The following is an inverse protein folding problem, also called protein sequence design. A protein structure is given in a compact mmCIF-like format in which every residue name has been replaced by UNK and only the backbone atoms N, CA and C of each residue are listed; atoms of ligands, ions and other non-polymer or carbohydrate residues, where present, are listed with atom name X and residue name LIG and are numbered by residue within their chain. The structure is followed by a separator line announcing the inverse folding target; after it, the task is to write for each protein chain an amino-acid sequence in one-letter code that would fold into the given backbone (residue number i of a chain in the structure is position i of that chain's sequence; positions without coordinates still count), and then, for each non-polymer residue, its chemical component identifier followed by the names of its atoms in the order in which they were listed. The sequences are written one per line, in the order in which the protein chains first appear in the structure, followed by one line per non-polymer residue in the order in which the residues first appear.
data_IF_629360462982
#
_entry.id   IF_629360462982
#
_cell.length_a   1.000
_cell.length_b   1.000
_cell.length_c   1.000
_cell.angle_alpha   90.00
_cell.angle_beta   90.00
_cell.angle_gamma   90.00
#
_symmetry.space_group_name_H-M   'P 1'
#
loop_
_entity.id
_entity.type
_entity.pdbx_description
1 polymer ?
#
# COMPACT_ATOMS: atom_id res chain seq x y z
N UNK A 1 23.39 -9.23 -9.90
CA UNK A 1 23.24 -9.39 -8.31
C UNK A 1 24.63 -8.60 -7.94
N UNK A 2 25.58 -9.12 -7.98
CA UNK A 2 26.89 -8.35 -7.39
C UNK A 2 27.10 -7.24 -7.48
N UNK A 3 26.89 -6.58 -9.24
CA UNK A 3 27.28 -5.45 -9.14
C UNK A 3 25.71 -3.72 -8.52
N UNK A 4 24.84 -4.73 -8.11
CA UNK A 4 24.06 -4.25 -7.59
C UNK A 4 23.82 -4.30 -5.49
N UNK A 5 25.20 -4.95 -5.43
CA UNK A 5 25.58 -4.99 -3.78
C UNK A 5 24.92 -5.94 -3.06
N UNK A 6 23.90 -7.13 -4.19
CA UNK A 6 23.25 -8.17 -3.53
C UNK A 6 23.70 -9.47 -3.06
N UNK A 7 23.79 -9.96 -1.57
CA UNK A 7 24.69 -11.24 -1.67
C UNK A 7 23.21 -12.00 -1.53
N UNK A 8 23.88 -13.13 -2.91
CA UNK A 8 23.12 -14.28 -2.94
C UNK A 8 22.91 -15.52 -1.77
N UNK A 9 22.67 -15.74 -1.32
CA UNK A 9 22.45 -16.81 -0.35
C UNK A 9 21.51 -18.28 -0.66
N UNK A 10 22.68 -19.14 -1.42
CA UNK A 10 21.68 -20.19 -1.69
C UNK A 10 21.79 -21.32 -0.41
N UNK A 11 20.32 -22.15 -0.77
CA UNK A 11 19.82 -23.00 0.19
C UNK A 11 19.36 -24.32 -0.40
N UNK A 12 20.61 -25.40 -0.04
CA UNK A 12 20.64 -26.71 -0.61
C UNK A 12 19.50 -27.26 -0.24
N UNK A 13 18.73 -27.74 -1.33
CA UNK A 13 17.24 -29.16 -0.83
C UNK A 13 17.44 -30.06 -0.52
N UNK A 14 18.06 -30.43 0.45
CA UNK A 14 18.52 -32.07 0.93
C UNK A 14 17.89 -33.30 1.09
N UNK A 15 16.26 -33.06 1.23
CA UNK A 15 15.17 -33.97 0.84
C UNK A 15 13.77 -33.32 0.82
N UNK A 16 12.80 -33.66 0.72
CA UNK A 16 11.87 -33.52 0.17
C UNK A 16 10.71 -32.40 1.25
N UNK A 17 11.14 -32.63 2.06
CA UNK A 17 10.56 -31.39 3.26
C UNK A 17 11.16 -30.35 3.60
N UNK A 18 12.30 -29.85 2.66
CA UNK A 18 13.14 -28.68 2.73
C UNK A 18 12.36 -27.22 2.65
N UNK A 19 11.25 -27.28 2.79
CA UNK A 19 10.41 -26.02 2.30
C UNK A 19 10.48 -24.57 2.87
N UNK A 20 10.60 -24.83 4.34
CA UNK A 20 11.14 -23.94 5.16
C UNK A 20 12.21 -23.34 5.44
N UNK A 21 13.14 -23.83 5.00
CA UNK A 21 14.94 -23.88 5.48
C UNK A 21 15.05 -22.38 4.95
N UNK A 22 14.49 -21.76 4.08
CA UNK A 22 14.65 -20.69 3.67
C UNK A 22 14.38 -19.39 4.57
N UNK A 23 12.94 -19.45 4.93
CA UNK A 23 12.65 -18.76 6.31
C UNK A 23 13.10 -18.63 7.12
N UNK A 24 13.43 -19.97 7.84
CA UNK A 24 14.25 -19.42 8.66
C UNK A 24 16.15 -19.21 8.56
N UNK A 25 16.18 -19.66 7.81
CA UNK A 25 17.51 -18.96 7.47
C UNK A 25 17.29 -17.24 7.22
N UNK A 26 16.68 -16.49 6.61
CA UNK A 26 15.90 -15.51 6.48
C UNK A 26 15.88 -14.66 7.87
N UNK A 27 15.24 -15.98 9.12
CA UNK A 27 14.87 -14.82 10.37
C UNK A 27 15.82 -15.09 10.78
N UNK A 28 17.19 -15.91 11.20
CA UNK A 28 18.19 -15.72 11.99
C UNK A 28 19.49 -14.80 11.48
N UNK A 29 19.41 -14.99 9.80
CA UNK A 29 20.44 -13.61 9.50
C UNK A 29 19.68 -12.22 9.97
N UNK A 30 18.37 -11.86 9.88
CA UNK A 30 17.79 -10.79 10.58
C UNK A 30 17.70 -10.30 11.67
N UNK A 31 17.60 -11.50 12.60
CA UNK A 31 17.79 -11.56 14.30
C UNK A 31 19.34 -11.32 14.64
N UNK A 32 20.31 -11.82 13.90
CA UNK A 32 21.90 -11.83 13.90
C UNK A 32 22.23 -10.06 13.78
N UNK A 33 22.10 -9.83 12.70
CA UNK A 33 22.12 -8.47 11.90
C UNK A 33 21.36 -7.13 13.27
N UNK A 34 20.03 -7.67 13.76
CA UNK A 34 19.41 -6.92 14.68
C UNK A 34 20.60 -6.77 15.77
N UNK A 35 20.92 -7.93 16.38
CA UNK A 35 21.82 -7.75 17.79
C UNK A 35 23.22 -7.65 17.42
N UNK A 36 24.01 -7.71 16.38
CA UNK A 36 25.52 -7.59 16.08
C UNK A 36 25.29 -6.03 15.67
N UNK A 37 24.74 -5.75 14.67
CA UNK A 37 24.57 -4.59 13.61
C UNK A 37 23.72 -3.36 14.60
N UNK A 38 24.28 -2.81 15.63
CA UNK A 38 23.42 -1.58 16.61
C UNK A 38 23.28 -0.41 15.21
N UNK A 39 23.68 -0.08 14.26
CA UNK A 39 23.57 0.73 13.62
C UNK A 39 22.50 0.80 12.59
N UNK A 40 21.85 -0.71 12.33
CA UNK A 40 21.10 -0.85 11.40
C UNK A 40 19.56 -0.82 12.16
N UNK A 41 18.88 0.57 11.52
CA UNK A 41 17.52 1.05 12.15
C UNK A 41 16.34 0.71 11.72
N UNK A 42 16.46 -0.22 10.61
CA UNK A 42 15.14 -0.51 9.43
C UNK A 42 15.37 -2.11 8.61
N UNK A 43 14.44 -2.61 8.49
CA UNK A 43 14.35 -4.01 8.00
C UNK A 43 12.81 -4.17 6.93
N UNK A 44 13.49 -4.00 5.44
CA UNK A 44 12.60 -4.76 4.64
C UNK A 44 12.63 -6.24 4.32
N UNK A 45 11.47 -6.33 4.89
CA UNK A 45 11.08 -7.68 4.44
C UNK A 45 10.22 -8.10 3.15
N UNK A 46 11.00 -8.45 1.71
CA UNK A 46 10.13 -8.53 0.58
C UNK A 46 9.29 -10.35 1.10
N UNK A 47 8.10 -10.57 1.53
CA UNK A 47 7.23 -11.62 0.76
C UNK A 47 6.03 -11.19 1.64
N UNK A 48 5.17 -12.17 1.35
CA UNK A 48 3.63 -12.45 1.48
C UNK A 48 3.34 -13.20 2.33
N UNK A 49 4.50 -13.97 2.86
CA UNK A 49 4.23 -15.02 3.59
C UNK A 49 3.97 -14.53 5.40
N UNK A 50 2.51 -14.93 5.81
CA UNK A 50 2.50 -14.46 7.77
C UNK A 50 3.49 -15.11 8.08
N UNK A 51 4.32 -15.90 8.04
CA UNK A 51 5.46 -16.79 8.81
C UNK A 51 6.17 -16.18 9.43
N UNK A 52 6.30 -14.78 8.69
CA UNK A 52 7.22 -13.87 9.19
C UNK A 52 6.88 -12.73 10.20
N UNK A 53 5.56 -13.11 10.52
CA UNK A 53 5.18 -12.34 11.77
C UNK A 53 5.71 -12.33 12.99
N UNK A 54 6.00 -13.00 13.48
CA UNK A 54 7.03 -13.55 14.69
C UNK A 54 8.48 -12.65 14.47
N UNK A 55 9.04 -12.50 13.08
CA UNK A 55 10.10 -11.89 13.62
C UNK A 55 9.78 -10.10 13.25
N UNK A 56 8.67 -9.88 12.55
CA UNK A 56 8.34 -8.73 12.33
C UNK A 56 8.42 -7.85 13.97
N UNK A 57 7.60 -8.71 14.83
CA UNK A 57 6.87 -8.70 16.27
C UNK A 57 8.81 -8.34 16.95
N UNK A 58 9.54 -9.09 16.60
CA UNK A 58 10.67 -9.51 17.64
C UNK A 58 11.93 -8.01 16.85
N UNK A 59 11.81 -7.65 15.86
CA UNK A 59 12.32 -6.72 15.47
C UNK A 59 12.14 -5.76 15.75
N UNK A 60 10.41 -5.42 16.05
CA UNK A 60 9.92 -4.29 16.63
C UNK A 60 10.03 -3.67 18.02
N UNK A 61 10.20 -5.15 18.72
CA UNK A 61 10.58 -5.01 20.03
C UNK A 61 11.81 -4.44 20.52
N UNK A 62 12.84 -4.89 19.27
CA UNK A 62 14.02 -4.10 18.98
C UNK A 62 14.45 -2.58 19.03
N UNK A 63 12.55 -1.88 18.95
CA UNK A 63 13.08 -0.91 18.31
C UNK A 63 13.64 -0.38 16.92
N UNK A 64 13.17 -1.61 16.20
CA UNK A 64 13.34 -1.52 14.75
C UNK A 64 12.55 -1.20 13.61
N UNK A 65 12.57 -0.44 12.99
CA UNK A 65 11.24 -0.10 11.77
C UNK A 65 11.33 -1.57 10.93
N UNK A 66 9.90 -2.05 10.51
CA UNK A 66 9.84 -2.89 10.15
C UNK A 66 8.82 -2.82 8.44
N UNK A 67 9.77 -2.53 7.61
CA UNK A 67 8.68 -2.16 6.05
C UNK A 67 8.81 -3.87 5.57
N UNK A 68 7.76 -3.88 5.49
CA UNK A 68 7.08 -5.31 4.57
C UNK A 68 6.10 -4.77 2.77
N UNK A 69 7.05 -5.81 2.23
CA UNK A 69 6.74 -5.10 0.73
C UNK A 69 6.01 -7.11 0.02
N UNK A 70 5.51 -6.77 -0.37
CA UNK A 70 4.48 -8.29 -0.85
C UNK A 70 3.62 -7.37 -2.05
N UNK A 71 3.18 -8.75 -2.69
CA UNK A 71 1.99 -8.58 -3.79
C UNK A 71 0.41 -8.32 -3.18
N UNK A 72 -0.24 -7.88 -3.56
CA UNK A 72 -1.72 -7.71 -2.50
C UNK A 72 -2.76 -8.68 -2.85
N UNK A 73 -2.77 -9.74 -3.85
CA UNK A 73 -3.35 -10.92 -4.02
C UNK A 73 -2.69 -11.96 -2.92
N UNK A 74 -1.41 -11.93 -2.67
CA UNK A 74 -0.81 -13.30 -1.58
C UNK A 74 0.03 -12.88 -0.69
N UNK A 75 -0.50 -11.56 0.20
CA UNK A 75 0.43 -11.20 1.20
C UNK A 75 -0.63 -11.57 2.31
N UNK A 76 -0.68 -11.86 3.53
CA UNK A 76 -1.00 -12.41 4.56
C UNK A 76 -1.85 -10.51 5.50
N UNK A 77 -3.10 -10.22 5.74
CA UNK A 77 -3.49 -9.36 6.43
C UNK A 77 -2.50 -9.40 7.59
N UNK A 78 -2.43 -10.45 8.10
CA UNK A 78 -1.91 -10.59 9.70
C UNK A 78 -0.01 -9.82 9.20
N UNK A 79 0.70 -10.22 8.45
CA UNK A 79 2.15 -9.90 8.20
C UNK A 79 1.71 -8.04 7.94
N UNK A 80 0.84 -7.54 7.68
CA UNK A 80 0.54 -6.47 6.78
C UNK A 80 0.14 -5.49 8.18
N UNK A 81 -0.49 -5.68 9.12
CA UNK A 81 -0.82 -5.29 10.14
C UNK A 81 -0.15 -5.31 11.09
N UNK A 82 1.15 -6.54 11.21
CA UNK A 82 2.69 -6.33 11.85
C UNK A 82 3.67 -5.54 11.93
N UNK A 83 3.80 -5.30 10.39
CA UNK A 83 4.75 -4.33 9.96
C UNK A 83 4.45 -2.71 10.51
N UNK A 84 5.38 -1.81 10.65
CA UNK A 84 5.31 -0.57 10.18
C UNK A 84 4.95 0.16 9.38
N UNK A 85 5.22 -0.27 7.92
CA UNK A 85 4.82 0.04 6.51
C UNK A 85 4.73 -0.81 5.78
N UNK A 86 4.16 -0.90 4.76
CA UNK A 86 3.88 -2.13 3.96
C UNK A 86 3.46 -1.34 2.46
N UNK A 87 4.21 -2.24 2.23
CA UNK A 87 4.46 -1.71 0.47
C UNK A 87 4.21 -2.60 -0.46
N UNK A 88 2.96 -2.60 -1.89
CA UNK A 88 2.80 -3.46 -2.64
C UNK A 88 3.16 -3.28 -3.50
N UNK A 89 3.91 -4.86 -4.26
CA UNK A 89 5.11 -5.03 -5.62
C UNK A 89 4.24 -4.19 -6.51
N UNK A 90 3.01 -4.21 -7.25
CA UNK A 90 2.60 -3.60 -7.43
C UNK A 90 2.34 -2.07 -8.06
N UNK A 91 2.39 -1.48 -6.96
CA UNK A 91 2.41 -0.15 -6.53
C UNK A 91 4.46 0.38 -6.78
N UNK A 92 5.09 -0.41 -6.85
CA UNK A 92 6.72 -0.56 -6.88
C UNK A 92 6.83 -0.36 -8.53
N UNK A 93 6.39 -1.24 -9.28
CA UNK A 93 6.02 -1.68 -10.44
C UNK A 93 5.97 -0.95 -11.17
N UNK A 94 4.65 0.02 -10.72
CA UNK A 94 4.20 1.35 -11.74
C UNK A 94 5.11 1.90 -12.39
N UNK A 95 6.10 2.26 -13.28
CA UNK A 95 6.78 3.19 -13.86
C UNK A 95 5.90 4.58 -13.28
N UNK A 96 7.06 5.87 -12.87
CA UNK A 96 6.41 6.78 -13.45
C UNK A 96 5.80 7.21 -14.31
N UNK A 97 4.41 7.88 -14.50
CA UNK A 97 3.42 8.09 -15.91
C UNK A 97 4.37 8.72 -16.59
N UNK A 98 5.11 7.77 -17.99
CA UNK A 98 5.17 8.54 -18.57
C UNK A 98 4.27 9.57 -19.75
N UNK A 99 4.17 10.82 -19.81
CA UNK A 99 3.22 11.74 -20.60
C UNK A 99 2.86 10.99 -21.56
N UNK A 100 1.01 10.86 -21.34
CA UNK A 100 0.76 10.30 -21.78
C UNK A 100 0.23 11.69 -23.27
N UNK A 101 0.70 10.71 -24.62
CA UNK A 101 0.46 11.57 -25.61
C UNK A 101 -0.86 10.76 -26.22
N UNK A 102 -2.19 11.58 -26.31
CA UNK A 102 -3.17 11.43 -26.35
C UNK A 102 -3.91 10.47 -28.06
N UNK A 103 -4.04 9.05 -28.38
CA UNK A 103 -4.90 9.05 -29.70
C UNK A 103 -5.42 7.62 -29.07
N UNK A 104 -6.70 8.03 -29.52
CA UNK A 104 -8.04 7.48 -30.13
C UNK A 104 -8.03 5.39 -30.56
N UNK A 105 -8.94 5.29 -29.90
CA UNK A 105 -9.49 4.26 -30.76
C UNK A 105 -9.53 2.59 -30.95
N UNK A 106 -10.23 1.92 -30.44
CA UNK A 106 -10.52 0.39 -31.52
C UNK A 106 -11.07 -0.27 -30.00
N UNK A 107 -12.31 -0.95 -30.34
CA UNK A 107 -13.21 -1.48 -29.40
C UNK A 107 -12.42 -3.35 -29.59
N UNK A 108 -13.33 -4.07 -28.39
CA UNK A 108 -12.67 -6.04 -28.26
C UNK A 108 -13.15 -5.84 -27.39
N UNK A 109 -14.26 -6.33 -27.31
CA UNK A 109 -15.03 -7.02 -26.40
C UNK A 109 -14.65 -8.03 -25.59
N UNK A 110 -15.47 -8.60 -24.40
CA UNK A 110 -15.40 -9.94 -23.90
C UNK A 110 -16.76 -9.20 -22.45
N UNK A 111 -17.88 -10.37 -22.87
CA UNK A 111 -18.94 -9.82 -21.94
C UNK A 111 -19.08 -9.93 -20.39
N UNK A 112 -19.99 -9.42 -19.30
CA UNK A 112 -19.80 -9.63 -18.38
C UNK A 112 -20.92 -10.97 -17.39
N UNK A 113 -20.33 -11.19 -16.59
CA UNK A 113 -21.31 -12.15 -15.38
C UNK A 113 -22.22 -11.43 -14.93
N UNK A 114 -23.49 -11.66 -14.74
CA UNK A 114 -24.60 -10.74 -14.09
C UNK A 114 -25.23 -11.24 -13.33
N UNK A 115 -25.09 -10.24 -11.96
CA UNK A 115 -26.35 -10.95 -10.68
C UNK A 115 -25.68 -10.05 -9.73
N UNK A 116 -26.58 -9.34 -9.14
CA UNK A 116 -27.73 -8.65 -9.33
C UNK A 116 -27.89 -7.56 -8.35
N UNK A 117 -29.10 -6.58 -9.25
CA UNK A 117 -29.25 -5.11 -8.49
C UNK A 117 -29.55 -4.85 -7.23
N UNK A 118 -29.80 -3.62 -6.20
CA UNK A 118 -31.06 -3.13 -6.93
C UNK A 118 -30.36 -1.43 -6.81
N UNK A 119 -30.99 -0.42 -7.76
CA UNK A 119 -31.80 1.01 -7.24
C UNK A 119 -30.81 2.37 -7.45
N UNK A 120 -31.50 3.18 -8.23
CA UNK A 120 -30.63 4.76 -8.29
C UNK A 120 -30.02 5.32 -9.26
N UNK A 121 -30.04 5.65 -10.57
CA UNK A 121 -28.83 6.43 -11.10
C UNK A 121 -28.82 7.90 -10.35
N UNK A 122 -28.16 8.20 -9.66
CA UNK A 122 -27.26 9.15 -9.17
C UNK A 122 -26.00 9.71 -10.02
N UNK A 123 -26.08 11.01 -10.31
CA UNK A 123 -24.75 11.50 -11.56
C UNK A 123 -23.66 11.17 -11.07
N UNK A 124 -23.19 10.55 -12.12
CA UNK A 124 -21.56 10.35 -12.41
C UNK A 124 -20.79 11.28 -11.49
N UNK A 125 -21.06 12.56 -11.37
CA UNK A 125 -20.68 13.82 -10.41
C UNK A 125 -20.84 13.48 -8.86
N UNK A 126 -22.13 13.28 -8.22
CA UNK A 126 -22.44 13.27 -7.32
C UNK A 126 -21.03 11.94 -6.63
N UNK A 127 -21.52 10.88 -7.24
CA UNK A 127 -20.72 9.65 -6.70
C UNK A 127 -18.72 9.92 -6.29
N UNK A 128 -18.62 10.90 -6.97
CA UNK A 128 -17.17 11.33 -7.60
C UNK A 128 -17.32 12.33 -6.03
N UNK A 129 -17.81 13.03 -5.65
CA UNK A 129 -18.20 13.95 -4.80
C UNK A 129 -18.41 13.06 -3.07
N UNK A 130 -19.11 12.27 -3.28
CA UNK A 130 -18.71 10.72 -1.98
C UNK A 130 -17.69 10.46 -1.82
N UNK A 131 -17.22 10.31 -2.64
CA UNK A 131 -15.76 9.69 -2.53
C UNK A 131 -14.55 10.99 -2.05
N UNK A 132 -14.83 11.89 -2.64
CA UNK A 132 -13.83 12.97 -1.71
C UNK A 132 -14.25 13.12 -0.45
N UNK A 133 -15.46 13.31 -0.19
CA UNK A 133 -15.78 13.62 1.23
C UNK A 133 -15.52 12.26 2.07
N UNK A 134 -15.92 11.16 1.74
CA UNK A 134 -14.96 10.38 2.43
C UNK A 134 -13.88 10.02 2.99
N UNK A 135 -13.19 10.40 1.24
CA UNK A 135 -11.42 11.31 2.12
C UNK A 135 -10.79 12.16 3.12
N UNK A 136 -11.62 12.91 3.16
CA UNK A 136 -11.51 13.98 3.40
C UNK A 136 -11.68 14.23 4.82
N UNK A 137 -13.23 13.29 5.20
CA UNK A 137 -13.62 12.70 6.71
C UNK A 137 -12.66 12.39 6.72
N UNK A 138 -11.83 11.14 6.48
CA UNK A 138 -10.94 10.07 7.05
C UNK A 138 -9.50 10.51 7.32
N UNK A 139 -9.52 11.89 6.51
CA UNK A 139 -8.46 12.52 6.81
C UNK A 139 -8.27 13.48 8.08
N UNK A 140 -9.62 14.07 8.38
CA UNK A 140 -9.61 14.88 9.63
C UNK A 140 -9.72 14.29 10.74
N UNK A 141 -10.33 12.53 10.47
CA UNK A 141 -10.07 11.73 11.92
C UNK A 141 -8.88 11.16 11.92
N UNK A 142 -7.69 11.07 11.35
CA UNK A 142 -6.70 10.92 11.12
C UNK A 142 -5.72 12.00 12.22
N UNK A 143 -6.18 13.39 11.35
CA UNK A 143 -5.49 14.40 12.05
C UNK A 143 -6.01 14.55 13.54
N UNK A 144 -6.89 14.00 14.10
CA UNK A 144 -7.06 14.54 15.25
C UNK A 144 -6.84 13.71 16.18
N UNK A 145 -6.80 12.05 15.70
CA UNK A 145 -6.07 11.14 16.36
C UNK A 145 -4.49 11.29 16.45
N UNK A 146 -4.03 11.91 15.58
CA UNK A 146 -2.33 11.80 15.75
C UNK A 146 -1.89 13.17 16.00
N UNK A 147 -3.00 14.46 15.94
CA UNK A 147 -2.12 15.26 15.93
C UNK A 147 -1.43 15.93 14.83
N UNK A 148 -2.20 17.89 14.99
CA UNK A 148 -1.45 18.18 13.93
C UNK A 148 -0.16 18.63 13.76
N UNK A 149 0.12 17.70 12.81
CA UNK A 149 1.31 18.06 12.29
C UNK A 149 1.76 17.07 11.95
N UNK A 150 1.16 15.65 12.33
CA UNK A 150 1.94 14.43 11.37
C UNK A 150 1.98 14.30 10.17
N UNK A 151 2.69 13.91 9.19
CA UNK A 151 2.34 13.69 7.95
C UNK A 151 1.77 12.40 7.74
N UNK A 152 0.08 12.77 7.41
CA UNK A 152 -0.58 11.54 7.04
C UNK A 152 -0.46 11.23 5.43
N UNK A 153 -0.02 9.78 5.24
CA UNK A 153 0.26 9.17 3.89
C UNK A 153 -1.37 8.95 3.09
N UNK A 154 -1.59 8.85 1.83
CA UNK A 154 -2.69 8.26 0.82
C UNK A 154 -2.63 7.32 1.30
N UNK A 155 -1.91 6.22 1.11
CA UNK A 155 -2.19 4.68 1.37
C UNK A 155 -2.50 4.50 3.14
N UNK A 156 -2.22 5.41 4.06
CA UNK A 156 -3.13 5.42 5.25
C UNK A 156 -4.63 5.79 5.16
N UNK A 157 -5.07 6.85 4.49
CA UNK A 157 -6.46 6.62 4.61
C UNK A 157 -6.89 6.29 3.57
N UNK A 158 -6.64 5.72 2.41
CA UNK A 158 -7.15 3.97 1.68
C UNK A 158 -6.87 3.11 2.59
N UNK A 159 -6.31 2.77 3.41
CA UNK A 159 -6.37 1.59 4.53
C UNK A 159 -7.84 1.78 5.52
N UNK A 160 -7.42 2.87 6.25
CA UNK A 160 -8.36 3.56 7.10
C UNK A 160 -9.87 3.40 6.32
N UNK A 161 -10.09 3.90 5.64
CA UNK A 161 -11.33 3.85 4.20
C UNK A 161 -12.05 2.39 4.18
N UNK A 162 -10.53 1.75 3.75
CA UNK A 162 -11.12 0.42 3.71
C UNK A 162 -11.56 -0.49 5.25
N UNK A 163 -11.01 0.08 6.45
CA UNK A 163 -11.41 -0.51 8.10
C UNK A 163 -12.65 0.16 7.94
N UNK A 164 -12.86 0.81 8.21
CA UNK A 164 -14.15 2.10 8.14
C UNK A 164 -15.65 1.16 7.43
N UNK A 165 -14.79 1.44 5.94
CA UNK A 165 -15.98 0.87 4.90
C UNK A 165 -15.62 0.08 4.44
N UNK A 166 -15.70 -1.58 4.23
CA UNK A 166 -15.25 -2.73 3.64
C UNK A 166 -15.78 -2.88 1.84
N UNK A 167 -16.81 -2.14 1.57
CA UNK A 167 -17.13 -2.26 0.75
C UNK A 167 -16.52 -0.72 -0.62
N UNK A 168 -15.85 -0.04 0.01
CA UNK A 168 -15.28 1.03 -0.14
C UNK A 168 -14.40 0.77 -1.81
N UNK A 169 -14.75 0.68 -2.84
CA UNK A 169 -13.89 0.58 -4.23
C UNK A 169 -14.18 1.94 -4.82
N UNK A 170 -12.66 2.50 -5.28
CA UNK A 170 -12.31 3.18 -6.63
C UNK A 170 -13.12 3.40 -7.49
N UNK A 171 -13.71 1.90 -8.51
CA UNK A 171 -14.28 1.26 -9.62
C UNK A 171 -15.80 1.83 -9.28
N UNK A 172 -15.99 1.58 -7.96
CA UNK A 172 -17.20 2.14 -7.88
C UNK A 172 -17.74 3.68 -7.52
N UNK A 173 -16.72 4.97 -7.53
CA UNK A 173 -17.12 5.83 -7.41
C UNK A 173 -16.60 6.63 -8.93
N UNK A 174 -16.28 5.94 -9.48
CA UNK A 174 -15.19 6.30 -11.28
C UNK A 174 -14.18 6.08 -11.46
N UNK A 175 -13.55 6.43 -10.57
CA UNK A 175 -11.87 6.30 -10.25
C UNK A 175 -10.75 4.92 -10.74
N UNK A 176 -10.32 5.03 -11.41
CA UNK A 176 -9.37 3.91 -12.25
C UNK A 176 -7.84 3.35 -11.00
N UNK A 177 -7.82 4.35 -9.78
CA UNK A 177 -7.10 4.18 -8.76
C UNK A 177 -7.42 5.13 -8.06
N UNK A 178 -6.82 4.79 -6.68
CA UNK A 178 -6.88 5.74 -5.40
C UNK A 178 -5.79 7.14 -5.62
N UNK A 179 -4.41 6.47 -6.49
CA UNK A 179 -3.91 8.14 -6.82
C UNK A 179 -4.77 9.09 -7.44
N UNK A 180 -5.63 8.39 -8.63
CA UNK A 180 -6.21 9.44 -9.32
C UNK A 180 -7.51 9.81 -8.95
N UNK A 181 -7.96 9.29 -7.58
CA UNK A 181 -8.58 10.17 -6.73
C UNK A 181 -8.41 11.40 -5.88
N UNK A 182 -7.15 10.93 -5.53
CA UNK A 182 -6.84 12.28 -4.82
C UNK A 182 -6.02 13.61 -5.88
N UNK A 183 -5.76 12.79 -6.56
CA UNK A 183 -5.05 14.20 -7.38
C UNK A 183 -6.80 14.65 -8.07
N UNK A 184 -7.85 14.42 -8.71
CA UNK A 184 -8.48 14.85 -9.28
C UNK A 184 -9.03 15.58 -7.98
N UNK A 185 -9.68 15.12 -6.65
CA UNK A 185 -9.45 15.98 -5.57
C UNK A 185 -8.72 17.28 -5.38
N UNK A 186 -7.46 16.86 -5.68
CA UNK A 186 -6.54 18.23 -5.70
C UNK A 186 -6.83 19.21 -6.52
N UNK A 187 -6.81 18.48 -7.77
CA UNK A 187 -7.14 19.45 -9.15
C UNK A 187 -8.31 20.52 -9.24
N UNK A 188 -9.28 19.59 -8.11
CA UNK A 188 -10.81 20.54 -7.71
C UNK A 188 -10.70 21.30 -6.19
N UNK A 189 -9.76 21.39 -5.80
CA UNK A 189 -8.90 21.97 -4.87
C UNK A 189 -9.53 21.46 -3.17
N UNK A 190 -10.19 20.14 -3.00
CA UNK A 190 -10.78 19.61 -2.54
C UNK A 190 -9.83 19.29 -0.95
N UNK A 191 -8.41 18.73 -1.65
CA UNK A 191 -7.26 18.13 -0.97
C UNK A 191 -5.88 19.21 -1.32
N UNK A 192 -4.80 19.11 -0.47
CA UNK A 192 -3.76 19.61 -0.71
C UNK A 192 -2.88 18.18 -0.41
N UNK A 193 -1.99 17.62 -1.72
CA UNK A 193 -1.26 16.84 -1.67
C UNK A 193 0.47 17.37 -1.66
N UNK A 194 1.12 16.80 -1.10
CA UNK A 194 2.18 16.27 -1.36
C UNK A 194 2.97 15.20 -2.43
N UNK A 195 3.66 15.08 -3.27
CA UNK A 195 4.24 14.03 -3.71
C UNK A 195 5.83 13.64 -3.08
N UNK A 196 5.64 12.39 -2.77
CA UNK A 196 7.06 12.35 -1.75
C UNK A 196 7.88 11.36 -2.97
N UNK A 197 8.65 12.52 -3.84
CA UNK A 197 9.92 12.23 -4.42
C UNK A 197 10.45 10.45 -3.96
N UNK A 198 10.32 10.10 -2.40
CA UNK A 198 11.22 9.31 -2.22
C UNK A 198 10.20 7.91 -2.12
N UNK A 199 9.17 8.20 -1.81
CA UNK A 199 8.18 7.00 -2.12
C UNK A 199 7.66 6.73 -3.41
N UNK A 200 7.09 7.95 -3.89
CA UNK A 200 6.42 7.84 -5.07
C UNK A 200 4.74 8.18 -4.50
N UNK A 201 4.74 8.36 -3.48
CA UNK A 201 3.29 8.05 -2.60
C UNK A 201 2.77 9.69 -2.65
N UNK A 202 1.29 9.87 -1.98
CA UNK A 202 1.26 10.81 -2.44
C UNK A 202 0.75 11.24 0.14
N UNK A 203 1.02 12.37 -0.06
CA UNK A 203 0.89 13.19 1.54
C UNK A 203 -0.15 13.76 1.32
N UNK A 204 -0.43 13.48 1.99
CA UNK A 204 -2.06 14.63 2.18
C UNK A 204 -1.95 15.98 3.50
N UNK A 205 -1.44 17.12 3.01
CA UNK A 205 -1.17 18.62 3.85
C UNK A 205 -2.36 19.09 4.40
N UNK A 206 -3.39 18.81 3.83
CA UNK A 206 -4.68 19.65 4.37
C UNK A 206 -6.30 19.43 2.95
N UNK A 207 -7.24 19.72 3.87
CA UNK A 207 -8.83 18.83 3.00
C UNK A 207 -9.36 20.30 3.68
N UNK A 208 -10.28 20.70 2.77
CA UNK A 208 -11.54 21.31 3.08
C UNK A 208 -12.78 20.14 2.72
N UNK A 209 -13.75 20.07 3.20
CA UNK A 209 -14.92 19.79 3.11
C UNK A 209 -15.58 20.85 2.78
N UNK A 210 -16.25 20.97 1.17
CA UNK A 210 -17.38 21.09 1.03
C UNK A 210 -18.96 21.39 1.24
#
# INVERSE_FOLDING_TARGET
MHEASFELIEIPHVRQSGKNSADIRMVVDALDLCYTKGHVDSFVIISGDSDFSPLVSKLRENNKVVIGVGVKNSTSDLLIANCDEFIYYDDLVRRPPAPAKAARGGAGARKPVRGSGVKAAEAPADKKQEAWDLVVKTYEALVEERGAGEKIWGSMIKQTLKRRKPGFSESYYGFKSFGQLLEEAESQGILQLERDEKSGGFILRGGRST
#
